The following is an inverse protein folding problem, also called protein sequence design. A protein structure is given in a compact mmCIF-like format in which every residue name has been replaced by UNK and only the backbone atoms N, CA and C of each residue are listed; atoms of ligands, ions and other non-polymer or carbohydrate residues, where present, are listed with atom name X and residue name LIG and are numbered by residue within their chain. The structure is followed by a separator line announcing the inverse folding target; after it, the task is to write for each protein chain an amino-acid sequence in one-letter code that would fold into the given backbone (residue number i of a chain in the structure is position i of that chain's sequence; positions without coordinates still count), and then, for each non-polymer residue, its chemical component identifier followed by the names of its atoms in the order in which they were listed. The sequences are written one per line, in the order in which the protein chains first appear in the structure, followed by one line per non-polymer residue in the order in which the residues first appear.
data_IF_003841365771
#
_entry.id   IF_003841365771
#
_cell.length_a   1.000
_cell.length_b   1.000
_cell.length_c   1.000
_cell.angle_alpha   90.00
_cell.angle_beta   90.00
_cell.angle_gamma   90.00
#
_symmetry.space_group_name_H-M   'P 1'
#
loop_
_entity.id
_entity.type
_entity.pdbx_description
1 polymer ?
#
# COMPACT_ATOMS: atom_id res chain seq x y z
N UNK A 1 -3.05 5.97 21.77
CA UNK A 1 -3.05 4.91 22.57
C UNK A 1 -3.07 3.95 22.12
N UNK A 2 -3.13 2.86 22.64
CA UNK A 2 -3.09 1.43 22.21
C UNK A 2 -4.27 0.69 21.22
N UNK A 3 -5.43 1.22 21.58
CA UNK A 3 -7.08 0.82 21.12
C UNK A 3 -7.47 1.81 20.18
N UNK A 4 -6.66 3.53 20.21
CA UNK A 4 -7.18 3.97 19.23
C UNK A 4 -8.17 5.35 20.10
N UNK A 5 -9.06 6.21 19.54
CA UNK A 5 -9.93 7.34 20.13
C UNK A 5 -11.30 6.39 19.72
N UNK A 6 -11.46 5.24 18.75
CA UNK A 6 -12.59 4.76 18.19
C UNK A 6 -12.99 5.78 16.65
N UNK A 7 -13.47 4.85 16.13
CA UNK A 7 -14.07 4.98 14.64
C UNK A 7 -14.57 6.60 14.30
N UNK A 8 -14.55 7.54 13.79
CA UNK A 8 -14.98 8.78 13.58
C UNK A 8 -14.93 9.55 14.70
N UNK A 9 -14.15 9.43 15.88
CA UNK A 9 -13.27 10.55 16.63
C UNK A 9 -12.21 10.38 16.47
N UNK A 10 -11.57 10.63 15.34
CA UNK A 10 -10.53 11.45 15.23
C UNK A 10 -10.43 12.81 15.33
N UNK A 11 -9.39 13.16 16.44
CA UNK A 11 -9.76 14.88 16.85
C UNK A 11 -8.30 15.94 15.31
N UNK A 12 -7.50 14.85 15.23
CA UNK A 12 -7.14 15.44 13.71
C UNK A 12 -7.22 15.57 12.44
N UNK A 13 -8.66 14.64 12.78
CA UNK A 13 -9.33 14.63 11.07
C UNK A 13 -10.53 15.73 11.19
N UNK A 14 -10.66 16.33 11.72
CA UNK A 14 -12.01 17.52 12.80
C UNK A 14 -11.39 18.77 12.69
N UNK A 15 -9.92 19.17 12.89
CA UNK A 15 -9.60 20.10 12.89
C UNK A 15 -8.61 21.14 12.42
N UNK A 16 -8.68 20.62 10.90
CA UNK A 16 -7.68 21.14 10.19
C UNK A 16 -6.20 21.27 9.98
N UNK A 17 -5.57 20.54 10.81
CA UNK A 17 -4.35 20.85 11.10
C UNK A 17 -3.08 19.84 9.81
N UNK A 18 -4.40 18.89 9.11
CA UNK A 18 -3.10 18.28 8.40
C UNK A 18 -3.73 18.52 6.99
N UNK A 19 -3.20 19.22 5.79
CA UNK A 19 -3.55 19.46 4.22
C UNK A 19 -3.34 18.51 4.12
N UNK A 20 -4.36 17.91 3.23
CA UNK A 20 -4.80 16.65 2.31
C UNK A 20 -5.05 15.55 3.33
N UNK A 21 -5.85 15.28 3.97
CA UNK A 21 -6.39 14.36 4.78
C UNK A 21 -7.09 13.08 4.27
N UNK A 22 -7.70 13.13 3.39
CA UNK A 22 -8.21 11.90 2.79
C UNK A 22 -7.28 10.79 1.33
N UNK A 23 -5.87 11.69 1.37
CA UNK A 23 -4.57 11.10 0.59
C UNK A 23 -3.57 10.75 1.18
N UNK A 24 -2.66 12.31 1.74
CA UNK A 24 -1.63 11.88 1.79
C UNK A 24 -1.59 11.32 3.61
N UNK A 25 -2.14 12.10 4.30
CA UNK A 25 -2.49 11.47 5.73
C UNK A 25 -3.52 10.52 6.13
N UNK A 26 -3.95 9.81 5.35
CA UNK A 26 -4.81 9.01 5.55
C UNK A 26 -4.44 7.98 6.72
N UNK A 27 -3.09 7.02 6.66
CA UNK A 27 -2.38 6.50 7.56
C UNK A 27 -2.20 7.21 9.01
N UNK A 28 -2.50 8.82 8.97
CA UNK A 28 -2.15 8.98 10.43
C UNK A 28 -3.87 9.47 10.82
N UNK A 29 -4.80 9.62 10.72
CA UNK A 29 -6.28 9.41 10.65
C UNK A 29 -6.45 8.20 10.94
N UNK A 30 -5.70 7.25 10.23
CA UNK A 30 -6.33 6.02 10.64
C UNK A 30 -5.42 5.13 11.58
N UNK A 31 -4.17 5.69 12.04
CA UNK A 31 -3.51 5.42 13.08
C UNK A 31 -4.33 6.11 14.59
N UNK A 32 -4.93 7.29 14.56
CA UNK A 32 -5.43 8.24 15.57
C UNK A 32 -6.68 7.40 16.03
N UNK A 33 -7.52 6.76 15.05
CA UNK A 33 -9.14 5.90 14.97
C UNK A 33 -8.78 4.54 15.99
N UNK A 34 -7.90 4.17 15.25
CA UNK A 34 -7.91 2.81 15.90
C UNK A 34 -6.18 2.23 16.59
N UNK A 35 -5.41 3.02 16.75
CA UNK A 35 -4.19 3.00 17.74
C UNK A 35 -3.34 2.41 16.86
N UNK A 36 -2.41 1.92 17.80
CA UNK A 36 -1.35 0.71 17.53
C UNK A 36 -1.82 -0.22 17.10
N UNK A 37 -2.70 -0.89 17.65
CA UNK A 37 -3.46 -2.06 17.03
C UNK A 37 -3.35 -2.02 15.31
N UNK A 38 -4.35 -0.99 15.30
CA UNK A 38 -4.80 -0.46 13.50
C UNK A 38 -3.86 -0.91 13.03
N UNK A 39 -2.36 0.29 13.66
CA UNK A 39 -1.40 -0.03 12.90
C UNK A 39 -0.92 -1.24 12.43
N UNK A 40 -0.83 -2.10 12.88
CA UNK A 40 -0.26 -3.41 13.39
C UNK A 40 -1.03 -4.62 12.20
N UNK A 41 -2.14 -4.35 12.40
CA UNK A 41 -2.82 -5.26 11.57
C UNK A 41 -2.85 -4.60 9.87
N UNK A 42 -2.85 -2.91 9.53
CA UNK A 42 -2.45 -2.75 8.48
C UNK A 42 -0.73 -2.68 7.41
N UNK A 43 -0.45 -2.52 8.17
CA UNK A 43 1.26 -3.26 8.20
C UNK A 43 0.81 -4.14 7.78
N UNK A 44 0.63 -5.08 8.53
CA UNK A 44 0.69 -7.09 8.90
C UNK A 44 0.01 -7.37 6.99
N UNK A 45 -1.42 -6.10 6.82
CA UNK A 45 -1.69 -6.35 5.38
C UNK A 45 -0.71 -6.28 4.67
N UNK A 46 -0.47 -5.29 3.98
CA UNK A 46 1.04 -4.86 3.22
C UNK A 46 2.14 -5.86 3.47
N UNK A 47 2.50 -6.53 4.42
CA UNK A 47 3.38 -7.16 4.39
C UNK A 47 3.22 -8.26 3.66
N UNK A 48 1.63 -9.07 4.23
CA UNK A 48 1.33 -10.07 3.37
C UNK A 48 1.05 -9.88 1.44
N UNK A 49 0.72 -8.70 1.57
CA UNK A 49 0.44 -8.21 -0.10
C UNK A 49 1.72 -8.07 -0.87
N UNK A 50 2.83 -7.55 -0.06
CA UNK A 50 3.87 -7.58 -0.72
C UNK A 50 4.17 -9.50 -0.63
N UNK A 51 4.30 -9.68 0.07
CA UNK A 51 4.92 -10.88 0.54
C UNK A 51 4.11 -12.30 -0.46
N UNK A 52 3.24 -11.74 -1.34
CA UNK A 52 2.75 -12.65 -1.84
C UNK A 52 2.80 -12.08 -3.13
N UNK A 53 3.12 -10.90 -3.81
CA UNK A 53 3.56 -10.19 -4.82
C UNK A 53 5.15 -10.83 -5.08
N UNK A 54 5.82 -10.77 -4.10
CA UNK A 54 7.51 -11.23 -4.27
C UNK A 54 7.40 -12.92 -4.60
N UNK A 55 6.48 -13.95 -3.83
CA UNK A 55 6.14 -14.83 -4.39
C UNK A 55 5.08 -15.26 -5.71
N UNK A 56 4.91 -14.24 -6.49
CA UNK A 56 4.28 -14.48 -7.66
C UNK A 56 5.75 -14.29 -8.18
N UNK A 57 6.46 -13.48 -7.92
CA UNK A 57 8.02 -13.06 -8.63
C UNK A 57 8.87 -14.17 -8.72
N UNK A 58 9.28 -14.86 -7.34
CA UNK A 58 10.18 -15.62 -7.30
C UNK A 58 9.33 -16.45 -8.61
N UNK A 59 8.27 -17.38 -8.84
CA UNK A 59 7.50 -18.18 -9.08
C UNK A 59 7.36 -17.85 -10.58
N UNK A 60 7.45 -16.66 -11.82
CA UNK A 60 7.17 -16.56 -12.75
C UNK A 60 7.94 -17.02 -13.63
N UNK A 61 7.78 -17.75 -14.64
CA UNK A 61 8.45 -18.62 -15.22
C UNK A 61 9.22 -17.86 -16.16
N UNK A 62 9.18 -16.86 -16.88
CA UNK A 62 9.98 -16.23 -17.46
C UNK A 62 10.68 -14.80 -17.24
N UNK A 63 12.25 -14.40 -17.42
CA UNK A 63 13.04 -13.58 -16.85
C UNK A 63 11.92 -12.32 -16.86
N UNK A 64 11.34 -11.92 -18.44
CA UNK A 64 10.52 -10.80 -18.56
C UNK A 64 9.18 -10.63 -17.61
N UNK A 65 8.53 -11.39 -17.09
CA UNK A 65 7.38 -11.82 -16.24
C UNK A 65 8.08 -11.62 -14.59
N UNK A 66 9.40 -12.35 -14.29
CA UNK A 66 9.87 -11.82 -12.90
C UNK A 66 10.15 -10.40 -13.47
N UNK A 67 10.93 -9.79 -13.87
CA UNK A 67 11.19 -8.33 -13.73
C UNK A 67 10.26 -7.43 -14.02
N UNK A 68 9.05 -7.73 -14.52
CA UNK A 68 7.50 -6.93 -14.04
C UNK A 68 6.90 -6.81 -13.11
N UNK A 69 6.82 -8.36 -12.63
CA UNK A 69 5.75 -8.62 -11.50
C UNK A 69 7.08 -7.75 -10.05
N UNK A 70 8.42 -8.17 -10.22
CA UNK A 70 9.25 -7.38 -9.58
C UNK A 70 9.47 -5.93 -9.24
N UNK A 71 9.04 -5.16 -10.63
CA UNK A 71 9.04 -4.09 -10.27
C UNK A 71 7.80 -3.37 -9.98
N UNK A 72 6.32 -3.94 -10.46
CA UNK A 72 5.06 -3.91 -9.45
C UNK A 72 5.49 -3.96 -8.18
N UNK A 73 5.80 -5.07 -7.87
CA UNK A 73 6.15 -5.52 -6.34
C UNK A 73 6.48 -4.34 -5.51
N UNK A 74 7.61 -3.93 -5.85
CA UNK A 74 8.86 -2.60 -5.64
C UNK A 74 7.57 -1.53 -5.99
N UNK A 75 6.76 -1.03 -6.78
CA UNK A 75 6.31 0.50 -6.60
C UNK A 75 5.33 0.08 -5.58
N UNK A 76 4.49 -0.56 -5.15
CA UNK A 76 3.78 -0.89 -4.17
C UNK A 76 4.27 -1.32 -3.16
N UNK A 77 5.62 -1.47 -2.61
CA UNK A 77 6.51 -1.69 -1.58
C UNK A 77 6.77 0.20 -1.19
N UNK A 78 7.63 0.30 -2.40
CA UNK A 78 8.27 2.37 -2.23
C UNK A 78 6.42 3.34 -1.90
N UNK A 79 5.64 2.89 -2.24
CA UNK A 79 4.41 3.58 -2.16
C UNK A 79 4.07 3.38 -0.67
N UNK A 80 3.84 2.16 0.15
CA UNK A 80 3.65 2.30 1.20
C UNK A 80 4.63 2.56 2.36
N UNK A 81 6.04 1.97 1.86
CA UNK A 81 7.23 2.64 2.72
C UNK A 81 7.40 3.88 2.82
N UNK A 82 6.86 4.92 1.62
CA UNK A 82 7.34 6.28 1.45
C UNK A 82 6.15 7.11 2.68
N UNK A 83 4.92 6.62 2.11
CA UNK A 83 3.74 7.21 2.74
C UNK A 83 3.63 6.97 4.41
N UNK A 84 4.46 5.60 4.86
CA UNK A 84 4.70 5.24 6.63
C UNK A 84 5.83 6.20 6.97
N UNK A 85 7.10 6.45 5.43
CA UNK A 85 8.26 7.14 6.44
C UNK A 85 7.85 8.89 6.73
N UNK A 86 6.83 9.42 5.17
CA UNK A 86 6.24 10.57 5.47
C UNK A 86 5.32 10.96 6.81
N UNK A 87 4.48 10.08 7.50
CA UNK A 87 2.88 9.96 8.56
C UNK A 87 4.41 10.07 9.79
N UNK A 88 5.53 9.35 9.37
CA UNK A 88 6.22 9.11 10.94
C UNK A 88 7.19 10.17 11.50
N UNK A 89 7.16 11.14 10.18
CA UNK A 89 8.71 12.12 10.50
C UNK A 89 9.55 11.82 9.58
N UNK A 90 9.99 10.58 9.60
CA UNK A 90 10.95 9.76 9.26
C UNK A 90 11.54 10.61 7.51
N UNK A 91 10.64 10.80 6.57
CA UNK A 91 10.61 11.18 5.23
C UNK A 91 10.18 12.68 4.95
N UNK A 92 10.58 13.45 4.45
CA UNK A 92 10.05 14.60 3.81
C UNK A 92 8.88 14.11 3.25
N UNK A 93 7.83 15.43 3.42
CA UNK A 93 6.45 15.27 2.64
C UNK A 93 6.72 15.17 1.31
N UNK A 94 6.22 14.42 0.88
CA UNK A 94 6.11 14.16 -1.11
C UNK A 94 4.75 13.96 -1.75
N UNK A 95 3.82 13.98 -0.75
CA UNK A 95 2.34 13.98 -1.79
C UNK A 95 2.08 12.74 -2.13
N UNK A 96 2.78 11.94 -1.65
CA UNK A 96 2.44 10.16 -2.19
C UNK A 96 1.48 9.84 -1.62
N UNK A 97 0.00 9.00 -2.30
CA UNK A 97 -0.89 8.38 -1.48
C UNK A 97 -0.98 6.78 -1.10
N UNK A 98 -1.34 6.66 -0.03
CA UNK A 98 -1.40 5.39 0.45
C UNK A 98 -1.87 3.65 -0.48
N UNK A 99 -1.51 3.43 -0.99
CA UNK A 99 -1.87 1.75 -1.90
C UNK A 99 -3.19 1.32 -1.24
N UNK A 100 -4.33 1.36 -2.09
CA UNK A 100 -5.59 0.84 -1.99
C UNK A 100 -6.51 1.20 -0.63
N UNK A 101 -6.23 2.46 0.07
CA UNK A 101 -6.69 3.10 1.06
C UNK A 101 -6.70 4.11 1.09
N UNK A 102 -5.81 5.24 0.36
CA UNK A 102 -5.91 6.80 -0.16
C UNK A 102 -7.23 6.86 -1.36
N UNK A 103 -7.89 8.14 -1.02
CA UNK A 103 -8.50 8.49 -1.94
C UNK A 103 -7.68 9.49 -3.25
N UNK A 104 -7.12 8.43 -3.54
CA UNK A 104 -6.60 8.78 -5.40
C UNK A 104 -6.98 8.28 -6.65
N UNK A 105 -7.76 8.70 -7.02
CA UNK A 105 -8.82 7.83 -8.54
C UNK A 105 -7.61 7.62 -9.40
N UNK A 106 -6.56 8.26 -9.62
CA UNK A 106 -5.83 7.50 -10.46
C UNK A 106 -4.56 6.84 -10.20
N UNK A 107 -4.16 6.86 -9.09
CA UNK A 107 -3.33 5.87 -8.35
C UNK A 107 -4.18 4.60 -8.04
N UNK A 108 -5.41 4.85 -7.26
CA UNK A 108 -6.27 3.34 -7.49
C UNK A 108 -6.16 2.70 -9.00
N UNK A 109 -6.60 3.08 -9.82
CA UNK A 109 -7.05 2.45 -11.43
C UNK A 109 -5.87 1.87 -11.52
N UNK A 110 -4.20 2.78 -11.82
CA UNK A 110 -2.85 2.36 -11.73
C UNK A 110 -2.81 0.78 -10.91
N UNK A 111 -2.85 1.08 -10.02
CA UNK A 111 -2.67 0.02 -8.35
C UNK A 111 -3.67 -0.88 -8.61
N UNK A 112 -4.86 -1.23 -9.42
CA UNK A 112 -5.63 -2.08 -9.83
C UNK A 112 -5.22 -2.77 -10.94
N UNK A 113 -4.77 -2.13 -12.02
CA UNK A 113 -3.96 -2.34 -13.26
C UNK A 113 -2.75 -3.28 -13.00
N UNK A 114 -1.87 -2.62 -11.90
CA UNK A 114 -0.87 -3.62 -11.93
C UNK A 114 -0.77 -4.59 -10.70
N UNK A 115 -2.34 -4.82 -9.75
CA UNK A 115 -2.56 -6.28 -9.84
C UNK A 115 -3.22 -6.77 -10.66
N UNK A 116 -3.51 -6.71 -11.52
CA UNK A 116 -4.46 -7.40 -12.51
C UNK A 116 -3.35 -7.83 -13.24
N UNK A 117 -1.76 -7.42 -13.54
CA UNK A 117 -1.04 -7.88 -14.24
C UNK A 117 -0.18 -8.88 -13.33
N UNK A 118 0.20 -8.67 -12.19
CA UNK A 118 0.58 -9.46 -11.56
C UNK A 118 -0.21 -10.67 -11.12
N UNK A 119 -1.29 -10.64 -11.25
CA UNK A 119 -2.57 -11.75 -11.09
C UNK A 119 -2.23 -12.66 -12.60
N UNK A 120 -2.21 -12.29 -13.68
CA UNK A 120 -2.12 -12.41 -15.25
C UNK A 120 -0.40 -13.01 -15.15
N UNK A 121 0.65 -12.65 -15.00
CA UNK A 121 1.88 -13.23 -14.53
C UNK A 121 1.77 -14.53 -13.99
N UNK A 122 0.81 -14.68 -12.71
CA UNK A 122 0.77 -15.93 -12.36
C UNK A 122 0.22 -16.73 -12.96
N UNK A 123 -1.03 -16.36 -13.53
CA UNK A 123 -2.02 -17.36 -14.07
C UNK A 123 -1.23 -17.89 -15.29
N UNK A 124 -0.75 -17.21 -16.57
CA UNK A 124 -0.24 -17.72 -17.87
C UNK A 124 1.49 -18.47 -17.26
N UNK A 125 2.02 -18.47 -15.90
CA UNK A 125 3.47 -19.44 -15.96
C UNK A 125 3.13 -21.42 -16.25
N UNK A 126 1.46 -21.39 -16.76
CA UNK A 126 1.18 -22.85 -17.20
C UNK A 126 1.53 -22.89 -18.69
N UNK A 127 1.34 -22.14 -19.10
CA UNK A 127 0.78 -21.68 -20.68
C UNK A 127 2.04 -22.33 -21.45
N UNK A 128 3.11 -22.60 -20.91
CA UNK A 128 4.48 -22.94 -22.09
C UNK A 128 5.16 -24.43 -21.43
N UNK A 129 4.39 -25.40 -21.71
CA UNK A 129 4.90 -27.07 -21.30
C UNK A 129 5.66 -26.81 -22.99
N UNK A 130 7.08 -26.70 -22.71
CA UNK A 130 7.98 -27.40 -23.49
C UNK A 130 7.41 -28.87 -23.28
#
# INVERSE_FOLDING_TARGET
GVLGKGWLQGTQAHLDFLPERHTDFIFAVYGEEFGLLGNIVLLALYALLIGRGLLITANASTLFGRLLAGAICLMFFTYAFVNMGMVSGILPVVGVPLPLVSYGGTAMVTLFLGIGILMSVQTHRKLVKT
#
